data_IF_008949534045
#
_entry.id   IF_008949534045
#
_cell.length_a   1.000
_cell.length_b   1.000
_cell.length_c   1.000
_cell.angle_alpha   90.00
_cell.angle_beta   90.00
_cell.angle_gamma   90.00
#
_symmetry.space_group_name_H-M   'P 1'
#
loop_
_entity.id
_entity.type
_entity.pdbx_description
1 polymer ?
#
# COMPACT_ATOMS: atom_id res chain seq x y z
N UNK A 1 -37.94 -8.44 0.09
CA UNK A 1 -36.93 -7.56 0.80
C UNK A 1 -36.27 -6.60 -0.71
N UNK A 2 -36.44 -5.15 -0.95
CA UNK A 2 -35.98 -4.29 -2.16
C UNK A 2 -34.70 -3.78 -1.32
N UNK A 3 -33.84 -4.02 -1.63
CA UNK A 3 -32.13 -2.57 -1.47
C UNK A 3 -33.14 -1.48 -2.35
N UNK A 4 -32.98 -0.59 -1.28
CA UNK A 4 -33.34 1.17 -2.03
C UNK A 4 -32.27 1.93 -2.45
N UNK A 5 -30.65 1.58 -2.18
CA UNK A 5 -29.32 2.07 -2.74
C UNK A 5 -28.22 1.17 -1.93
N UNK A 6 -27.43 1.87 -3.16
CA UNK A 6 -26.09 0.96 -2.45
C UNK A 6 -25.13 2.38 -2.39
N UNK A 7 -24.07 2.35 -1.04
CA UNK A 7 -22.90 2.69 -1.13
C UNK A 7 -21.82 2.14 -1.46
N UNK A 8 -20.97 2.45 -2.43
CA UNK A 8 -19.76 2.53 -2.41
C UNK A 8 -18.30 2.89 -2.19
N UNK A 9 -17.67 1.80 -1.60
CA UNK A 9 -16.23 2.91 -0.78
C UNK A 9 -15.63 3.37 -2.25
N UNK A 10 -14.86 4.35 -2.36
CA UNK A 10 -14.23 4.92 -3.29
C UNK A 10 -13.12 4.38 -3.85
N UNK A 11 -12.46 4.10 -2.87
CA UNK A 11 -10.81 3.56 -3.20
C UNK A 11 -11.02 2.23 -3.11
N UNK A 12 -10.23 1.64 -4.00
CA UNK A 12 -10.15 0.29 -4.20
C UNK A 12 -11.77 -0.79 -4.40
N UNK A 13 -12.47 -0.23 -4.30
CA UNK A 13 -13.96 -0.85 -5.32
C UNK A 13 -14.59 0.15 -6.52
N UNK A 14 -13.96 1.81 -6.41
CA UNK A 14 -14.84 2.55 -7.51
C UNK A 14 -13.90 2.95 -8.38
N UNK A 15 -12.33 3.31 -7.64
CA UNK A 15 -10.91 3.70 -7.87
C UNK A 15 -10.31 2.54 -8.21
N UNK A 16 -9.15 2.40 -9.00
CA UNK A 16 -8.02 1.38 -8.31
C UNK A 16 -6.82 2.32 -8.32
N UNK A 17 -6.98 3.02 -6.99
CA UNK A 17 -6.33 3.53 -6.24
C UNK A 17 -4.82 2.99 -5.32
N UNK A 18 -5.23 1.66 -4.85
CA UNK A 18 -4.33 0.46 -4.63
C UNK A 18 -3.41 0.38 -5.30
N UNK A 19 -3.16 0.25 -6.85
CA UNK A 19 -2.09 -0.50 -7.62
C UNK A 19 -1.28 0.83 -7.77
N UNK A 20 -1.57 1.91 -8.27
CA UNK A 20 -1.11 2.56 -8.18
C UNK A 20 0.04 3.40 -7.08
N UNK A 21 -0.74 3.23 -5.82
CA UNK A 21 0.20 3.21 -4.80
C UNK A 21 1.27 2.50 -4.80
N UNK A 22 0.66 1.22 -4.37
CA UNK A 22 1.89 -0.25 -4.65
C UNK A 22 2.69 0.42 -5.33
N UNK A 23 2.75 0.57 -6.79
CA UNK A 23 3.77 0.85 -7.65
C UNK A 23 4.77 1.43 -7.20
N UNK A 24 4.61 3.05 -6.68
CA UNK A 24 4.81 4.14 -6.33
C UNK A 24 5.66 2.51 -4.96
N UNK A 25 5.06 2.51 -3.97
CA UNK A 25 5.67 2.04 -3.11
C UNK A 25 7.38 1.00 -3.58
N UNK A 26 6.69 0.18 -4.65
CA UNK A 26 7.37 -1.45 -4.94
C UNK A 26 8.48 -0.30 -5.38
N UNK A 27 8.16 0.76 -6.07
CA UNK A 27 9.63 1.56 -6.91
C UNK A 27 10.81 1.78 -5.74
N UNK A 28 9.95 2.84 -4.81
CA UNK A 28 10.65 3.69 -3.91
C UNK A 28 11.51 2.52 -2.87
N UNK A 29 11.02 1.53 -2.47
CA UNK A 29 11.90 0.63 -1.90
C UNK A 29 12.75 -0.07 -2.41
N UNK A 30 12.81 -0.27 -3.89
CA UNK A 30 13.25 -1.23 -4.82
C UNK A 30 14.74 -0.21 -5.29
N UNK A 31 14.43 1.25 -5.49
CA UNK A 31 15.54 1.95 -6.29
C UNK A 31 16.23 3.08 -5.72
N UNK A 32 15.80 2.97 -4.49
CA UNK A 32 16.27 4.50 -3.66
C UNK A 32 16.40 3.45 -2.21
N UNK A 33 15.95 2.46 -1.66
CA UNK A 33 15.92 1.98 -0.56
C UNK A 33 16.73 0.49 -0.36
N UNK A 34 17.31 0.16 -1.88
CA UNK A 34 17.93 -1.37 -1.76
C UNK A 34 17.29 -2.28 -0.93
N UNK A 35 15.59 -1.98 -0.94
CA UNK A 35 15.01 -3.35 -0.28
C UNK A 35 14.29 -4.11 -1.70
N UNK A 36 14.33 -5.02 -2.15
CA UNK A 36 14.00 -5.90 -3.23
C UNK A 36 12.29 -5.92 -2.93
N UNK A 37 11.56 -5.73 -3.51
CA UNK A 37 10.27 -6.31 -3.26
C UNK A 37 9.71 -5.66 -4.82
N UNK A 38 9.11 -6.81 -5.32
CA UNK A 38 8.12 -6.63 -6.63
C UNK A 38 6.85 -6.06 -6.31
N UNK A 39 5.73 -5.66 -7.38
CA UNK A 39 4.80 -5.01 -7.30
C UNK A 39 3.43 -6.11 -6.37
N UNK A 40 4.18 -7.44 -6.83
CA UNK A 40 3.11 -7.88 -6.84
C UNK A 40 2.76 -8.60 -5.29
N UNK A 41 4.77 -8.52 -4.59
CA UNK A 41 4.54 -9.44 -3.11
C UNK A 41 3.97 -7.69 -2.44
N UNK A 42 4.85 -6.50 -3.11
CA UNK A 42 3.61 -5.03 -1.95
C UNK A 42 2.10 -5.58 -2.00
N UNK A 43 1.33 -5.93 -3.23
CA UNK A 43 -0.07 -6.08 -3.02
C UNK A 43 -0.22 -7.17 -1.97
N UNK A 44 -0.08 -8.31 -2.20
CA UNK A 44 -0.26 -9.43 -1.59
C UNK A 44 0.45 -9.32 0.15
N UNK A 45 1.36 -8.62 0.43
CA UNK A 45 1.89 -8.26 1.87
C UNK A 45 1.27 -6.98 2.21
N UNK A 46 0.72 -5.97 1.47
CA UNK A 46 0.02 -5.00 2.09
C UNK A 46 -0.97 -4.55 1.89
N UNK A 47 -1.51 -5.51 1.46
CA UNK A 47 -3.48 -5.09 0.80
C UNK A 47 -4.04 -5.15 2.11
N UNK A 48 -4.75 -4.01 2.26
CA UNK A 48 -5.47 -3.48 2.59
C UNK A 48 -5.12 -2.83 4.28
N UNK A 49 -3.91 -2.34 4.27
CA UNK A 49 -2.25 -1.77 4.93
C UNK A 49 -2.64 -0.82 4.48
N UNK A 50 -2.28 0.81 5.58
CA UNK A 50 -2.23 1.76 5.23
C UNK A 50 -0.38 2.35 5.19
N UNK A 51 -0.46 3.57 4.75
CA UNK A 51 1.05 4.04 5.11
C UNK A 51 1.68 3.58 6.45
N UNK A 52 1.23 4.04 7.54
CA UNK A 52 1.68 4.05 8.69
C UNK A 52 1.60 2.48 9.68
N UNK A 53 0.77 1.63 8.90
CA UNK A 53 1.17 -0.08 8.80
C UNK A 53 2.28 -0.36 8.40
N UNK A 54 2.54 0.27 6.88
CA UNK A 54 3.61 -0.35 6.19
C UNK A 54 4.87 0.12 7.13
N UNK A 55 5.05 1.76 7.01
CA UNK A 55 6.12 2.23 7.81
C UNK A 55 6.35 1.90 9.10
N UNK A 56 5.48 1.26 9.48
CA UNK A 56 5.74 0.52 11.53
C UNK A 56 6.62 -0.96 10.87
N UNK A 57 6.06 -1.80 10.02
CA UNK A 57 6.48 -2.87 9.74
C UNK A 57 7.81 -3.39 9.11
N UNK A 58 8.40 -1.89 8.19
CA UNK A 58 9.67 -2.06 8.15
C UNK A 58 10.51 -1.27 8.97
N UNK A 59 10.21 -0.59 9.77
CA UNK A 59 10.64 -0.42 10.79
C UNK A 59 11.26 -1.18 11.67
N UNK A 60 10.31 -2.37 11.87
CA UNK A 60 10.39 -3.44 12.93
C UNK A 60 11.17 -4.49 12.04
N UNK A 61 11.71 -4.61 10.58
CA UNK A 61 12.86 -5.29 9.82
C UNK A 61 13.62 -4.50 10.23
N UNK A 62 14.25 -3.49 10.81
CA UNK A 62 15.48 -2.62 10.80
C UNK A 62 15.49 -1.45 9.36
N UNK A 63 14.61 -0.73 8.88
CA UNK A 63 14.38 -0.10 7.84
C UNK A 63 13.61 0.75 8.39
N UNK A 64 14.52 2.20 8.39
CA UNK A 64 13.89 3.27 8.97
C UNK A 64 13.55 4.10 7.82
N UNK A 65 12.23 4.30 7.59
CA UNK A 65 11.82 4.81 5.78
C UNK A 65 10.71 5.72 6.89
N UNK A 66 10.61 6.43 7.84
CA UNK A 66 9.64 7.48 8.64
C UNK A 66 9.43 8.51 8.24
N UNK A 67 10.16 9.22 7.25
CA UNK A 67 10.01 10.03 7.13
C UNK A 67 9.07 10.03 5.56
N UNK A 68 9.58 8.50 4.52
CA UNK A 68 8.85 9.04 3.51
C UNK A 68 7.79 8.14 3.52
N UNK A 69 6.72 7.94 3.98
CA UNK A 69 5.94 7.62 4.30
C UNK A 69 4.52 8.55 4.68
N UNK A 70 5.50 9.59 4.97
CA UNK A 70 4.13 10.94 5.33
C UNK A 70 3.43 11.12 3.93
#
# INVERSE_FOLDING_TARGET
MKILGVLFDCDGVVLDTDNSYRSLVSKLLTNEFNYPITLNECIERWKGKNADQIARELFFEGCDFTEEFI
#
